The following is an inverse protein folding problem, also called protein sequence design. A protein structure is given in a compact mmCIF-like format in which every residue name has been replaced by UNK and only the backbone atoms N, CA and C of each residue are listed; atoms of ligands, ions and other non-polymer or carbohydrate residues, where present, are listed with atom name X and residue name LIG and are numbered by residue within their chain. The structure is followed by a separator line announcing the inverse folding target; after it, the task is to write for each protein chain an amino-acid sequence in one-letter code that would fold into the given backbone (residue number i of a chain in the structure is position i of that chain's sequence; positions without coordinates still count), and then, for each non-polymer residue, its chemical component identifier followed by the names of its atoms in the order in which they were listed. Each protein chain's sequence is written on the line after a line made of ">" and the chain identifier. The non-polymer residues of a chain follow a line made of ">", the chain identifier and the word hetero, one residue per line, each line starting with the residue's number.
data_IF_749292421149
#
_entry.id   IF_749292421149
#
_cell.length_a   1.000
_cell.length_b   1.000
_cell.length_c   1.000
_cell.angle_alpha   90.00
_cell.angle_beta   90.00
_cell.angle_gamma   90.00
#
_symmetry.space_group_name_H-M   'P 1'
#
loop_
_entity.id
_entity.type
_entity.pdbx_description
1 polymer ?
#
# COMPACT_ATOMS: atom_id res chain seq x y z
N UNK A 1 -4.45 38.44 37.87
CA UNK A 1 -4.93 38.57 36.50
C UNK A 1 -3.80 38.67 35.07
N UNK A 2 -2.39 38.91 35.18
CA UNK A 2 -1.62 39.42 34.10
C UNK A 2 -1.20 37.69 34.13
N UNK A 3 -1.13 36.68 35.07
CA UNK A 3 0.13 35.53 35.08
C UNK A 3 -1.03 34.62 34.19
N UNK A 4 -2.19 34.53 34.38
CA UNK A 4 -2.64 33.25 34.27
C UNK A 4 -3.12 33.70 32.25
N UNK A 5 -3.10 34.33 32.20
CA UNK A 5 -2.94 35.09 30.41
C UNK A 5 -1.39 34.71 29.96
N UNK A 6 -0.70 35.31 30.46
CA UNK A 6 0.97 34.59 30.03
C UNK A 6 0.86 32.88 29.59
N UNK A 7 0.10 32.15 30.83
CA UNK A 7 0.61 30.93 30.38
C UNK A 7 -0.13 30.52 29.71
N UNK A 8 -1.43 30.86 29.32
CA UNK A 8 -2.32 30.30 28.34
C UNK A 8 -1.96 31.09 27.07
N UNK A 9 -1.36 31.87 26.81
CA UNK A 9 -0.31 32.91 25.67
C UNK A 9 0.66 31.49 25.24
N UNK A 10 1.48 31.61 26.39
CA UNK A 10 2.72 30.12 26.49
C UNK A 10 2.20 29.05 26.00
N UNK A 11 1.22 28.11 26.06
CA UNK A 11 0.52 26.86 25.61
C UNK A 11 0.15 27.39 24.44
N UNK A 12 -0.28 27.87 23.91
CA UNK A 12 -0.99 28.51 23.28
C UNK A 12 -0.15 28.79 21.83
N UNK A 13 1.39 29.11 21.75
CA UNK A 13 2.31 29.29 21.10
C UNK A 13 2.92 27.58 20.61
N UNK A 14 2.99 26.73 21.66
CA UNK A 14 3.70 25.21 21.29
C UNK A 14 2.82 24.40 20.73
N UNK A 15 1.94 24.46 21.09
CA UNK A 15 0.49 24.12 20.31
C UNK A 15 0.73 24.19 18.85
N UNK A 16 0.92 25.42 18.49
CA UNK A 16 0.84 26.41 17.01
C UNK A 16 2.25 25.61 16.31
N UNK A 17 3.77 25.66 17.62
CA UNK A 17 4.90 25.41 16.35
C UNK A 17 4.77 23.83 16.70
N UNK A 18 4.37 22.96 17.36
CA UNK A 18 3.98 21.10 17.08
C UNK A 18 3.42 21.22 16.04
N UNK A 19 2.28 22.23 15.94
CA UNK A 19 1.29 21.91 14.72
C UNK A 19 1.93 21.90 12.63
N UNK A 20 2.75 23.46 13.10
CA UNK A 20 3.57 24.01 12.18
C UNK A 20 4.57 22.81 11.54
N UNK A 21 5.55 22.34 12.90
CA UNK A 21 6.32 20.91 12.18
C UNK A 21 5.29 20.07 11.43
N UNK A 22 4.05 19.51 12.02
CA UNK A 22 3.66 18.60 11.23
C UNK A 22 2.91 18.98 9.89
N UNK A 23 1.93 20.25 9.78
CA UNK A 23 2.04 20.58 8.71
C UNK A 23 2.41 20.49 7.40
N UNK A 24 3.95 21.20 7.78
CA UNK A 24 5.48 20.95 6.64
C UNK A 24 5.71 19.77 6.20
N UNK A 25 5.94 18.66 7.45
CA UNK A 25 6.33 17.38 6.86
C UNK A 25 4.50 16.62 5.99
N UNK A 26 3.67 16.98 6.37
CA UNK A 26 2.56 16.80 5.26
C UNK A 26 2.58 17.29 4.16
N UNK A 27 2.94 18.92 4.09
CA UNK A 27 3.08 19.32 2.63
C UNK A 27 3.94 18.76 2.08
N UNK A 28 4.58 18.46 2.73
CA UNK A 28 6.61 17.96 2.12
C UNK A 28 5.71 16.37 1.31
N UNK A 29 5.33 15.39 2.05
CA UNK A 29 4.74 14.19 1.68
C UNK A 29 3.69 14.04 0.61
N UNK A 30 2.75 15.28 0.57
CA UNK A 30 1.53 15.49 -0.27
C UNK A 30 2.00 16.30 -1.38
N UNK A 31 3.06 17.06 -2.01
CA UNK A 31 4.09 17.50 -3.15
C UNK A 31 4.41 15.81 -3.77
N UNK A 32 4.78 14.92 -3.30
CA UNK A 32 6.05 13.78 -3.82
C UNK A 32 5.12 13.06 -4.71
N UNK A 33 5.50 12.68 -5.76
CA UNK A 33 5.32 12.34 -6.78
C UNK A 33 4.37 10.74 -6.15
N UNK A 34 5.02 10.18 -4.99
CA UNK A 34 4.36 8.76 -4.63
C UNK A 34 3.57 9.74 -3.12
N UNK A 35 2.85 10.66 -3.22
CA UNK A 35 2.45 11.28 -1.89
C UNK A 35 1.24 10.26 -1.16
N UNK A 36 0.62 8.97 -1.68
CA UNK A 36 0.26 8.44 -1.10
C UNK A 36 1.06 7.22 0.06
N UNK A 37 2.07 6.93 -0.22
CA UNK A 37 3.23 6.03 0.56
C UNK A 37 3.65 7.22 1.32
N UNK A 38 4.01 8.27 0.88
CA UNK A 38 4.86 9.22 1.81
C UNK A 38 4.08 9.62 3.13
N UNK A 39 2.22 9.69 2.82
CA UNK A 39 1.29 10.29 4.01
C UNK A 39 0.87 9.01 4.82
N UNK A 40 1.60 7.70 3.72
CA UNK A 40 0.97 6.41 4.84
C UNK A 40 2.40 6.09 5.76
N UNK A 41 3.61 6.87 5.47
CA UNK A 41 4.62 6.08 6.43
C UNK A 41 4.67 7.34 7.65
N UNK A 42 3.53 8.38 7.44
CA UNK A 42 3.29 9.34 8.52
C UNK A 42 1.89 8.98 8.89
N UNK A 43 1.15 7.82 9.11
CA UNK A 43 -0.39 7.78 9.20
C UNK A 43 -0.61 8.02 10.50
N UNK A 44 0.26 7.89 11.39
CA UNK A 44 -0.06 8.20 13.11
C UNK A 44 0.04 9.67 13.11
N UNK A 45 0.85 10.04 12.61
CA UNK A 45 1.19 12.09 12.68
C UNK A 45 -0.29 12.46 11.70
N UNK A 46 -0.49 11.93 10.52
CA UNK A 46 -1.85 12.23 10.11
C UNK A 46 -3.08 12.53 11.13
N UNK A 47 -3.39 11.29 12.20
CA UNK A 47 -4.31 10.70 12.77
C UNK A 47 -4.42 12.06 14.05
N UNK A 48 -3.26 11.85 14.34
CA UNK A 48 -2.92 13.00 15.57
C UNK A 48 -3.23 14.54 14.86
N UNK A 49 -2.81 14.99 13.75
CA UNK A 49 -3.07 16.10 13.14
C UNK A 49 -4.59 16.35 13.47
N UNK A 50 -5.16 15.39 12.77
CA UNK A 50 -6.85 15.95 12.44
C UNK A 50 -7.52 15.72 14.14
N UNK A 51 -6.88 15.33 14.65
CA UNK A 51 -7.23 15.26 16.20
C UNK A 51 -6.69 17.00 16.77
N UNK A 52 -6.09 17.65 16.58
CA UNK A 52 -5.40 18.23 16.85
C UNK A 52 -5.68 19.97 15.89
N UNK A 53 -6.28 19.87 14.58
CA UNK A 53 -6.68 20.64 13.75
C UNK A 53 -7.47 21.51 14.58
N UNK A 54 -8.77 20.96 15.15
CA UNK A 54 -9.90 22.34 15.68
C UNK A 54 -8.85 22.97 16.76
N UNK A 55 -8.48 23.19 17.76
CA UNK A 55 -7.61 23.41 18.71
C UNK A 55 -6.36 24.54 18.32
N UNK A 56 -6.22 23.88 16.86
CA UNK A 56 -5.18 25.06 16.19
C UNK A 56 -5.44 25.96 15.50
N UNK A 57 -7.49 25.74 14.93
CA UNK A 57 -7.71 26.63 14.23
C UNK A 57 -8.46 27.92 15.25
N UNK A 58 -8.59 27.15 16.53
CA UNK A 58 -9.00 28.43 17.31
C UNK A 58 -7.84 29.58 17.51
N UNK A 59 -6.91 28.68 18.17
CA UNK A 59 -5.68 29.28 18.81
C UNK A 59 -4.64 30.63 17.62
N UNK A 60 -4.94 29.92 16.06
CA UNK A 60 -4.69 31.06 15.35
C UNK A 60 -5.57 32.44 15.08
N UNK A 61 -7.31 31.83 15.08
CA UNK A 61 -7.87 32.90 15.15
C UNK A 61 -8.02 33.62 16.43
N UNK A 62 -7.50 33.49 17.57
CA UNK A 62 -7.88 33.87 18.61
C UNK A 62 -6.19 34.97 18.80
N UNK A 63 -5.30 34.51 17.99
CA UNK A 63 -3.96 35.28 17.79
C UNK A 63 -3.83 36.35 16.85
N UNK A 64 -4.81 36.19 15.77
CA UNK A 64 -4.90 36.89 14.98
C UNK A 64 -6.01 38.00 14.92
N UNK A 65 -7.51 37.80 15.63
CA UNK A 65 -8.17 38.61 16.99
C UNK A 65 -7.18 39.49 16.86
N UNK A 66 -6.07 39.25 18.06
CA UNK A 66 -5.47 39.74 19.23
C UNK A 66 -4.47 40.83 18.35
N UNK A 67 -4.31 39.93 17.58
CA UNK A 67 -3.06 41.31 16.44
C UNK A 67 -3.60 41.96 15.83
N UNK A 68 -4.96 42.23 15.18
CA UNK A 68 -5.72 43.53 14.62
C UNK A 68 -6.22 43.80 15.65
N UNK A 69 -6.53 43.67 16.88
CA UNK A 69 -7.54 44.66 18.38
C UNK A 69 -5.90 45.49 18.79
N UNK A 70 -4.78 45.03 18.97
CA UNK A 70 -3.44 45.60 19.19
C UNK A 70 -2.54 46.56 18.60
N UNK A 71 -3.18 45.88 17.39
CA UNK A 71 -2.49 46.84 16.16
C UNK A 71 -1.07 46.10 15.94
N UNK A 72 -0.68 45.26 15.64
CA UNK A 72 0.48 44.48 15.92
C UNK A 72 1.21 44.61 14.52
N UNK A 73 2.71 45.78 14.57
CA UNK A 73 3.39 45.74 13.36
C UNK A 73 3.49 44.60 12.56
N UNK A 74 3.35 44.59 11.46
CA UNK A 74 3.32 43.37 10.42
C UNK A 74 5.18 43.00 10.16
N UNK A 75 5.93 43.32 10.91
CA UNK A 75 7.08 43.55 11.35
C UNK A 75 7.75 42.49 12.94
N UNK A 76 6.65 42.43 13.58
CA UNK A 76 6.29 41.51 14.47
C UNK A 76 6.64 39.59 14.67
N UNK A 77 7.97 38.97 15.23
CA UNK A 77 8.17 37.87 14.55
C UNK A 77 6.77 36.85 14.85
N UNK A 78 5.55 37.35 15.95
CA UNK A 78 4.85 36.54 16.37
C UNK A 78 4.12 36.54 14.91
N UNK A 79 3.62 37.54 14.90
CA UNK A 79 2.78 38.04 13.60
C UNK A 79 3.28 37.39 12.25
N UNK A 80 4.60 38.00 11.91
CA UNK A 80 5.02 36.91 10.69
C UNK A 80 4.88 35.08 10.76
N UNK A 81 4.77 34.46 11.93
CA UNK A 81 5.16 33.27 11.88
C UNK A 81 3.56 32.81 11.98
N UNK A 82 2.35 33.67 12.39
CA UNK A 82 1.38 33.22 12.62
C UNK A 82 0.62 33.27 10.84
N UNK A 83 0.76 34.30 10.28
CA UNK A 83 0.51 34.08 9.32
C UNK A 83 1.16 33.35 8.04
N UNK A 84 2.14 33.00 8.56
CA UNK A 84 3.40 31.64 7.84
C UNK A 84 2.31 30.61 7.90
N UNK A 85 1.69 30.10 8.75
CA UNK A 85 1.11 29.00 9.40
C UNK A 85 -0.29 29.16 8.95
N UNK A 86 -0.74 30.18 8.55
CA UNK A 86 -2.17 30.37 7.35
C UNK A 86 -2.14 30.34 6.13
N UNK A 87 -0.88 30.79 5.70
CA UNK A 87 -0.45 30.51 4.50
C UNK A 87 -0.50 28.60 3.89
N UNK A 88 0.68 27.97 4.91
CA UNK A 88 0.77 26.71 5.05
C UNK A 88 -1.01 26.05 5.07
N UNK A 89 -1.41 26.49 5.93
CA UNK A 89 -2.94 25.32 5.87
C UNK A 89 -3.86 25.68 5.12
N UNK A 90 -3.38 26.69 4.03
CA UNK A 90 -4.43 27.22 3.29
C UNK A 90 -3.60 26.47 1.85
N UNK A 91 -2.42 26.24 1.59
CA UNK A 91 -1.57 25.36 0.73
C UNK A 91 -2.40 23.62 0.78
N UNK A 92 -1.96 23.53 1.76
CA UNK A 92 -1.86 22.30 2.49
C UNK A 92 -3.53 21.27 1.83
N UNK A 93 -4.15 22.41 2.72
CA UNK A 93 -6.03 22.20 2.07
C UNK A 93 -6.13 22.31 0.54
N UNK A 94 -5.65 23.20 -0.65
CA UNK A 94 -5.99 23.03 -1.52
C UNK A 94 -5.59 22.14 -2.31
N UNK A 95 -3.47 21.13 -1.85
CA UNK A 95 -2.98 20.21 -2.39
C UNK A 95 -4.01 18.70 -2.47
N UNK A 96 -4.48 19.06 -0.19
CA UNK A 96 -5.04 17.58 -0.28
C UNK A 96 -6.39 17.66 -1.05
N UNK A 97 -7.21 18.83 -0.88
CA UNK A 97 -8.32 18.82 -2.19
C UNK A 97 -8.03 18.48 -3.76
N UNK A 98 -6.93 18.78 -3.91
CA UNK A 98 -6.54 18.38 -5.56
C UNK A 98 -5.94 16.91 -5.38
N UNK A 99 -5.44 16.37 -4.45
CA UNK A 99 -4.89 15.21 -4.49
C UNK A 99 -6.50 14.12 -3.91
N UNK A 100 -7.64 14.69 -3.35
CA UNK A 100 -9.29 14.32 -3.46
C UNK A 100 -9.77 14.20 -4.38
N UNK A 101 -9.34 14.85 -5.59
CA UNK A 101 -10.05 15.33 -6.75
C UNK A 101 -11.65 16.19 -5.91
N UNK A 102 -11.41 16.79 -5.29
CA UNK A 102 -12.68 17.48 -4.98
C UNK A 102 -13.00 19.16 -5.62
N UNK A 103 -14.01 19.23 -5.60
CA UNK A 103 -14.20 20.20 -6.43
C UNK A 103 -13.48 22.12 -5.19
N UNK A 104 -13.11 22.94 -6.12
CA UNK A 104 -12.77 24.11 -5.52
C UNK A 104 -13.86 24.81 -4.70
N UNK A 105 -15.24 24.82 -5.00
CA UNK A 105 -15.90 25.33 -3.89
C UNK A 105 -16.51 24.50 -3.11
N UNK A 106 -15.66 23.92 -2.13
CA UNK A 106 -16.02 22.97 -1.43
C UNK A 106 -15.77 23.88 -0.19
N UNK A 107 -16.63 24.25 0.71
CA UNK A 107 -16.78 25.27 1.98
C UNK A 107 -15.76 24.38 3.32
N UNK A 108 -15.34 23.31 2.77
CA UNK A 108 -15.41 22.20 4.03
C UNK A 108 -13.56 23.09 4.65
N UNK A 109 -13.90 22.56 5.77
CA UNK A 109 -11.95 22.75 6.69
C UNK A 109 -11.73 21.80 6.14
N UNK A 110 -10.29 22.61 6.89
CA UNK A 110 -8.93 21.86 6.37
C UNK A 110 -9.10 20.32 7.43
N UNK A 111 -9.59 20.52 8.31
CA UNK A 111 -9.70 19.03 9.27
C UNK A 111 -10.96 17.96 8.65
N UNK A 112 -11.63 18.47 8.39
CA UNK A 112 -12.73 17.50 7.56
C UNK A 112 -11.62 16.76 6.22
N UNK A 113 -11.41 17.54 5.40
CA UNK A 113 -10.50 17.42 4.46
C UNK A 113 -9.47 16.55 4.61
N UNK A 114 -8.71 16.60 5.85
CA UNK A 114 -7.75 15.60 6.09
C UNK A 114 -8.49 14.81 6.42
N UNK A 115 -9.26 14.58 7.69
CA UNK A 115 -10.44 13.18 7.86
C UNK A 115 -10.70 12.44 7.16
N UNK A 116 -11.30 13.14 5.47
CA UNK A 116 -11.43 12.55 4.29
C UNK A 116 -10.21 11.75 3.34
N UNK A 117 -9.38 12.59 3.43
CA UNK A 117 -8.07 11.67 3.04
C UNK A 117 -7.50 10.77 4.05
N UNK A 118 -7.83 11.01 5.20
CA UNK A 118 -7.24 9.51 6.12
C UNK A 118 -8.39 8.71 6.06
N UNK A 119 -9.46 9.08 5.63
CA UNK A 119 -10.64 7.84 5.16
C UNK A 119 -10.76 7.13 3.98
N UNK A 120 -9.95 8.02 2.65
CA UNK A 120 -9.89 7.44 1.79
C UNK A 120 -8.75 6.58 1.91
N UNK A 121 -7.48 6.81 2.32
CA UNK A 121 -6.34 6.12 2.57
C UNK A 121 -6.54 4.75 3.43
N UNK A 122 -7.46 4.66 4.52
CA UNK A 122 -8.29 3.89 5.57
C UNK A 122 -8.89 2.88 4.27
N UNK A 123 -9.55 3.39 3.72
CA UNK A 123 -10.76 2.56 3.06
C UNK A 123 -9.31 2.42 1.85
N UNK A 124 -8.45 2.74 1.24
CA UNK A 124 -7.38 1.57 0.50
C UNK A 124 -6.83 0.64 1.40
N UNK A 125 -6.69 0.72 2.59
CA UNK A 125 -5.77 -0.09 3.55
C UNK A 125 -6.12 -0.87 3.78
N UNK A 126 -8.01 -0.52 4.26
CA UNK A 126 -8.88 -1.22 4.67
C UNK A 126 -8.47 -3.09 4.78
N UNK A 127 -7.74 -3.42 5.28
CA UNK A 127 -7.44 -4.60 5.15
C UNK A 127 -8.61 -5.35 4.49
N UNK A 128 -8.66 -6.29 3.50
CA UNK A 128 -9.91 -7.49 3.59
C UNK A 128 -10.38 -8.52 4.24
N UNK A 129 -9.86 -8.21 5.89
CA UNK A 129 -9.35 -9.02 6.68
C UNK A 129 -10.51 -8.60 7.63
N UNK A 130 -10.88 -9.42 8.51
CA UNK A 130 -12.23 -9.42 9.42
C UNK A 130 -11.03 -8.66 10.60
N UNK A 131 -11.70 -7.64 11.60
CA UNK A 131 -11.13 -7.06 12.31
C UNK A 131 -10.89 -7.83 13.87
N UNK A 132 -11.31 -9.09 13.57
CA UNK A 132 -10.74 -10.24 14.40
C UNK A 132 -9.06 -10.89 14.25
N UNK A 133 -8.82 -10.55 13.03
CA UNK A 133 -7.61 -11.21 12.94
C UNK A 133 -6.40 -10.28 13.07
N UNK A 134 -5.49 -10.75 13.76
CA UNK A 134 -4.54 -10.08 14.12
C UNK A 134 -3.69 -9.70 12.43
N UNK A 135 -3.26 -8.33 12.85
CA UNK A 135 -2.75 -7.92 11.45
C UNK A 135 -0.93 -8.29 11.98
N UNK A 136 0.34 -9.31 11.09
CA UNK A 136 0.81 -9.72 11.84
C UNK A 136 2.19 -8.66 11.05
N UNK A 137 1.88 -8.26 9.48
CA UNK A 137 2.53 -7.75 8.87
C UNK A 137 2.11 -7.13 7.57
N UNK A 138 2.61 -6.04 6.96
CA UNK A 138 1.88 -5.16 5.90
C UNK A 138 2.59 -4.80 4.98
N UNK A 139 2.67 -4.80 3.54
CA UNK A 139 3.58 -4.14 2.75
C UNK A 139 2.62 -3.72 1.59
N UNK A 140 3.99 -2.92 0.83
CA UNK A 140 3.29 -3.26 -0.75
C UNK A 140 4.66 -3.15 -1.77
N UNK A 141 4.48 -3.64 -3.13
CA UNK A 141 5.37 -4.38 -4.06
C UNK A 141 4.96 -3.42 -4.50
N UNK A 142 6.28 -2.93 -5.28
CA UNK A 142 6.10 -1.89 -6.56
C UNK A 142 7.54 -2.20 -7.64
N UNK A 143 7.09 -2.40 -8.96
CA UNK A 143 8.08 -2.42 -9.88
C UNK A 143 9.30 -1.91 -9.49
N UNK A 144 10.37 -1.90 -9.41
CA UNK A 144 11.12 -1.48 -9.09
C UNK A 144 12.02 -0.20 -9.95
N UNK A 145 11.43 1.30 -10.09
CA UNK A 145 11.04 2.12 -11.38
C UNK A 145 12.67 2.43 -11.67
N UNK A 146 13.19 2.36 -11.16
CA UNK A 146 15.06 2.98 -11.58
C UNK A 146 15.73 1.77 -12.34
N UNK A 147 15.47 0.83 -12.31
CA UNK A 147 16.52 -0.06 -13.02
C UNK A 147 15.54 -0.07 -13.73
N UNK A 148 14.23 -0.51 -14.30
CA UNK A 148 12.92 -0.65 -15.31
C UNK A 148 12.91 0.02 -16.39
N UNK A 149 12.98 1.70 -15.74
CA UNK A 149 13.24 2.79 -16.96
C UNK A 149 14.47 2.69 -17.03
N UNK A 150 15.49 2.43 -16.58
CA UNK A 150 17.25 2.81 -17.53
C UNK A 150 17.37 1.13 -18.24
N UNK A 151 16.86 0.26 -18.17
CA UNK A 151 17.35 -1.14 -19.14
C UNK A 151 15.93 -1.06 -20.33
N UNK A 152 14.86 -0.48 -20.00
CA UNK A 152 13.97 -0.60 -20.72
C UNK A 152 14.30 0.23 -22.38
N UNK A 153 14.72 1.92 -22.24
CA UNK A 153 14.81 2.40 -23.79
C UNK A 153 16.12 2.02 -23.92
N UNK A 154 17.22 0.97 -22.84
CA UNK A 154 18.63 0.35 -23.39
C UNK A 154 17.92 -1.20 -24.18
N UNK A 155 16.83 -2.18 -23.84
CA UNK A 155 16.70 -2.84 -24.42
C UNK A 155 15.59 -2.48 -25.80
N UNK A 156 14.93 -1.79 -26.17
CA UNK A 156 14.45 -0.49 -27.07
C UNK A 156 15.07 0.02 -27.87
N UNK A 157 16.20 0.32 -27.52
CA UNK A 157 17.02 1.27 -28.41
C UNK A 157 17.81 0.61 -29.16
N UNK A 158 18.78 -0.58 -28.51
CA UNK A 158 19.62 -1.58 -29.33
C UNK A 158 19.02 -2.43 -30.52
N UNK A 159 18.04 -2.99 -30.63
CA UNK A 159 17.75 -3.16 -31.80
C UNK A 159 17.10 -2.30 -32.44
N UNK A 160 16.67 -1.37 -32.85
CA UNK A 160 16.60 -0.15 -33.35
C UNK A 160 17.79 0.53 -33.88
N UNK A 161 18.76 0.48 -32.97
CA UNK A 161 20.12 0.92 -33.36
C UNK A 161 20.66 -0.47 -34.24
N UNK A 162 20.46 -1.45 -33.56
CA UNK A 162 20.94 -2.31 -35.24
C UNK A 162 20.30 -2.44 -36.81
N UNK A 163 18.94 -2.29 -36.61
CA UNK A 163 18.22 -1.89 -37.92
C UNK A 163 18.61 -0.94 -38.39
N UNK A 164 18.87 0.65 -37.70
CA UNK A 164 19.37 1.61 -38.49
C UNK A 164 20.77 1.32 -39.11
N UNK A 165 21.64 0.54 -38.13
CA UNK A 165 22.80 0.50 -39.03
C UNK A 165 22.75 -0.41 -40.23
N UNK A 166 22.12 -1.67 -40.11
CA UNK A 166 22.09 -2.86 -40.89
C UNK A 166 20.94 -1.59 -42.41
N UNK A 167 20.17 -1.01 -42.37
CA UNK A 167 19.87 -0.01 -43.44
C UNK A 167 20.48 0.85 -44.05
N UNK A 168 20.94 1.45 -43.03
CA UNK A 168 22.31 2.42 -43.96
C UNK A 168 23.12 1.90 -44.55
N UNK A 169 23.22 0.86 -44.54
CA UNK A 169 24.24 0.18 -45.14
C UNK A 169 23.65 -0.37 -46.62
N UNK A 170 22.27 -1.07 -46.73
CA UNK A 170 21.95 -1.56 -47.63
C UNK A 170 20.86 -0.70 -48.71
N UNK A 171 20.29 0.43 -47.79
CA UNK A 171 18.95 0.65 -48.54
C UNK A 171 18.89 2.53 -49.01
N UNK A 172 20.21 3.48 -49.17
CA UNK A 172 20.06 4.30 -49.13
C UNK A 172 18.97 5.79 -48.75
N UNK A 173 19.17 6.35 -47.61
CA UNK A 173 18.74 7.41 -46.76
C UNK A 173 16.77 6.92 -46.60
N UNK A 174 15.95 6.54 -47.57
CA UNK A 174 14.57 6.70 -47.54
C UNK A 174 14.05 5.49 -46.26
N UNK A 175 14.87 4.69 -46.01
CA UNK A 175 14.07 4.05 -44.71
C UNK A 175 14.83 4.42 -43.71
N UNK A 176 15.67 4.89 -43.21
CA UNK A 176 15.92 6.00 -41.99
C UNK A 176 15.65 7.18 -41.38
N UNK A 177 14.96 7.84 -42.63
CA UNK A 177 14.13 8.63 -41.98
C UNK A 177 12.72 8.44 -41.50
N UNK A 178 11.99 7.03 -41.89
CA UNK A 178 10.96 6.45 -41.48
C UNK A 178 11.32 5.89 -40.26
N UNK A 179 12.39 5.17 -39.75
CA UNK A 179 13.04 4.56 -38.67
C UNK A 179 12.55 5.25 -37.91
N UNK A 180 13.44 6.49 -37.74
CA UNK A 180 13.68 7.75 -36.86
C UNK A 180 12.67 8.26 -36.38
N UNK A 181 11.09 8.18 -37.48
CA UNK A 181 9.78 9.19 -37.40
C UNK A 181 9.15 8.32 -36.40
N UNK A 182 9.58 6.70 -36.59
CA UNK A 182 8.56 6.07 -35.54
C UNK A 182 9.37 5.75 -34.18
N UNK A 183 10.94 5.85 -34.23
CA UNK A 183 11.34 5.83 -32.96
C UNK A 183 10.95 7.41 -32.31
N UNK A 184 11.23 8.16 -32.75
CA UNK A 184 10.55 9.68 -32.22
C UNK A 184 9.20 9.57 -31.29
N UNK A 185 8.15 9.03 -32.33
CA UNK A 185 6.98 8.83 -31.71
C UNK A 185 6.83 7.78 -30.72
N UNK A 186 7.94 6.89 -30.83
CA UNK A 186 7.68 5.48 -29.32
C UNK A 186 8.21 6.21 -28.14
N UNK A 187 9.27 6.94 -28.29
CA UNK A 187 10.35 7.29 -27.10
C UNK A 187 9.32 7.65 -26.10
N UNK A 188 8.79 9.03 -26.16
CA UNK A 188 7.69 9.63 -25.06
C UNK A 188 5.84 8.15 -24.76
N UNK A 189 5.91 7.35 -25.65
CA UNK A 189 5.53 6.63 -25.42
C UNK A 189 5.55 5.15 -23.92
N UNK A 190 6.94 5.00 -24.50
CA UNK A 190 7.18 4.25 -23.25
C UNK A 190 7.47 4.02 -21.89
N UNK A 191 7.63 5.67 -21.27
CA UNK A 191 7.30 5.74 -19.94
C UNK A 191 6.03 5.88 -19.78
N UNK A 192 5.04 6.37 -20.47
CA UNK A 192 3.45 5.89 -20.82
C UNK A 192 2.81 4.53 -20.06
N UNK A 193 3.91 3.80 -21.20
CA UNK A 193 3.46 1.85 -20.77
C UNK A 193 4.18 1.60 -19.65
N UNK A 194 5.03 2.19 -19.25
CA UNK A 194 5.73 1.57 -17.94
C UNK A 194 5.30 2.10 -16.45
N UNK A 195 4.68 3.57 -16.69
CA UNK A 195 3.41 4.04 -15.52
C UNK A 195 2.66 3.37 -15.61
N UNK A 196 1.81 2.88 -16.67
CA UNK A 196 0.45 2.03 -16.80
C UNK A 196 0.85 0.24 -15.98
N UNK A 197 1.70 -0.36 -16.84
CA UNK A 197 2.45 -1.54 -16.28
C UNK A 197 2.62 -1.25 -14.79
N UNK A 198 3.44 -0.35 -14.17
CA UNK A 198 3.55 -0.30 -13.22
C UNK A 198 2.52 -0.15 -12.26
N UNK A 199 1.38 0.66 -12.56
CA UNK A 199 0.14 0.81 -12.09
C UNK A 199 -0.36 -0.46 -11.87
N UNK A 200 -0.80 -1.40 -12.41
CA UNK A 200 -1.32 -2.54 -13.44
C UNK A 200 -0.28 -3.71 -12.01
N UNK A 201 1.47 -3.77 -11.94
CA UNK A 201 2.00 -4.69 -11.38
C UNK A 201 2.59 -4.16 -9.85
N UNK A 202 2.02 -3.03 -9.18
CA UNK A 202 2.18 -3.22 -8.29
C UNK A 202 0.32 -3.04 -7.62
N UNK A 203 0.65 -3.41 -6.38
CA UNK A 203 -0.32 -3.61 -5.38
C UNK A 203 0.63 -3.84 -3.14
N UNK A 204 -0.45 -4.54 -3.05
CA UNK A 204 -0.42 -4.52 -1.48
C UNK A 204 -0.71 -6.04 -0.74
N UNK A 205 0.34 -6.21 0.16
CA UNK A 205 0.01 -7.55 1.06
C UNK A 205 -0.44 -7.68 2.48
N UNK A 206 -0.94 -8.18 3.17
CA UNK A 206 -1.15 -8.21 4.35
C UNK A 206 -1.12 -9.43 4.83
N UNK A 207 -0.11 -9.96 5.93
CA UNK A 207 -0.09 -11.07 6.58
C UNK A 207 -0.93 -11.10 7.99
N UNK A 208 -1.81 -11.98 8.41
CA UNK A 208 -2.40 -12.01 9.36
C UNK A 208 -2.04 -13.44 9.60
N UNK A 209 -2.67 -13.84 11.38
CA UNK A 209 -2.12 -14.80 11.78
C UNK A 209 -2.66 -16.24 11.12
N UNK A 210 -3.92 -16.22 9.81
CA UNK A 210 -4.57 -16.86 9.30
C UNK A 210 -4.40 -17.57 8.02
N UNK A 211 -3.90 -16.38 7.27
CA UNK A 211 -3.80 -15.96 5.88
C UNK A 211 -2.90 -14.96 5.43
N UNK A 212 -2.10 -14.74 4.03
CA UNK A 212 -1.54 -14.43 3.42
C UNK A 212 -2.90 -13.69 2.38
N UNK A 213 -3.06 -12.29 2.46
CA UNK A 213 -3.77 -11.43 1.43
C UNK A 213 -2.87 -11.04 0.70
N UNK A 214 -3.18 -10.70 -0.30
CA UNK A 214 -2.29 -10.37 -1.74
C UNK A 214 -3.14 -9.84 -2.64
N UNK A 215 -3.31 -8.79 -2.61
CA UNK A 215 -4.04 -6.92 -3.86
C UNK A 215 -3.02 -6.78 -4.52
N UNK A 216 -3.35 -6.91 -6.22
CA UNK A 216 -2.90 -6.32 -6.83
C UNK A 216 -4.00 -5.20 -7.35
N UNK A 217 -3.16 -3.63 -7.65
CA UNK A 217 -3.66 -3.07 -7.96
C UNK A 217 -4.74 -2.91 -9.11
N UNK A 218 -6.32 -2.99 -8.95
CA UNK A 218 -7.39 -3.13 -9.71
C UNK A 218 -7.71 -4.11 -10.04
N UNK A 219 -6.97 -5.18 -9.05
CA UNK A 219 -7.59 -7.03 -8.95
C UNK A 219 -8.22 -7.11 -7.58
N UNK A 220 -9.73 -8.44 -7.68
CA UNK A 220 -9.86 -8.43 -6.61
C UNK A 220 -8.57 -8.84 -5.00
N UNK A 221 -8.81 -9.14 -3.99
CA UNK A 221 -7.74 -9.61 -2.93
C UNK A 221 -7.39 -11.16 -3.12
N UNK A 222 -6.44 -11.72 -3.20
CA UNK A 222 -6.49 -13.16 -3.52
C UNK A 222 -6.10 -13.64 -1.83
N UNK A 223 -7.13 -14.45 -1.25
CA UNK A 223 -6.97 -14.48 0.08
C UNK A 223 -6.17 -16.46 -0.13
N UNK A 224 -4.81 -16.42 0.72
CA UNK A 224 -4.34 -17.41 0.54
C UNK A 224 -4.02 -18.27 2.11
N UNK A 225 -4.80 -18.92 2.59
CA UNK A 225 -4.52 -19.18 4.30
C UNK A 225 -3.41 -19.93 4.28
N UNK A 226 -2.54 -20.03 5.45
CA UNK A 226 -1.24 -19.66 5.78
C UNK A 226 -1.16 -21.30 5.98
N UNK A 227 -2.45 -22.18 6.42
CA UNK A 227 -2.36 -23.75 6.69
C UNK A 227 -2.51 -24.32 5.13
N UNK A 228 -2.75 -23.50 3.83
CA UNK A 228 -2.68 -24.11 2.57
C UNK A 228 -0.96 -24.23 1.63
N UNK A 229 -0.06 -23.36 2.55
CA UNK A 229 1.01 -23.32 2.07
C UNK A 229 2.01 -24.64 2.32
N UNK A 230 2.68 -25.18 1.77
CA UNK A 230 3.30 -26.49 2.00
C UNK A 230 4.28 -25.87 2.94
N UNK A 231 4.66 -27.27 3.75
CA UNK A 231 6.00 -26.96 4.54
C UNK A 231 6.93 -26.69 3.90
N UNK A 232 7.96 -25.79 4.30
CA UNK A 232 9.77 -25.36 3.83
C UNK A 232 8.96 -25.06 2.11
N UNK A 233 7.74 -24.76 1.48
CA UNK A 233 7.35 -24.29 0.34
C UNK A 233 7.13 -22.96 0.15
N UNK A 234 8.29 -22.27 1.17
CA UNK A 234 8.48 -20.67 0.52
C UNK A 234 9.76 -20.18 0.57
N UNK A 235 10.18 -19.71 -0.89
CA UNK A 235 11.47 -20.06 -0.87
C UNK A 235 11.55 -18.32 -1.29
N UNK A 236 12.52 -17.70 -1.26
CA UNK A 236 13.21 -16.20 -1.88
C UNK A 236 13.93 -16.62 -3.22
N UNK A 237 13.15 -16.10 -4.09
CA UNK A 237 13.80 -16.54 -5.41
C UNK A 237 15.21 -15.26 -5.70
N UNK A 238 14.80 -14.48 -5.64
CA UNK A 238 15.67 -13.14 -5.90
C UNK A 238 14.98 -12.31 -5.07
N UNK A 239 16.45 -10.93 -4.63
CA UNK A 239 16.23 -10.15 -3.40
C UNK A 239 14.69 -9.26 -3.26
N UNK A 240 14.25 -9.41 -4.49
CA UNK A 240 12.44 -8.90 -4.23
C UNK A 240 11.29 -10.10 -4.63
N UNK A 241 11.24 -11.44 -5.01
CA UNK A 241 10.63 -12.01 -5.45
C UNK A 241 10.43 -13.24 -4.34
N UNK A 242 9.04 -13.60 -4.02
CA UNK A 242 8.78 -15.10 -3.16
C UNK A 242 8.13 -15.68 -3.93
N UNK A 243 8.52 -16.97 -3.93
CA UNK A 243 7.91 -18.38 -4.33
C UNK A 243 6.77 -18.81 -3.00
N UNK A 244 6.14 -18.98 -3.07
CA UNK A 244 4.74 -19.67 -2.11
C UNK A 244 4.43 -21.07 -3.32
N UNK A 245 4.49 -22.12 -2.53
CA UNK A 245 4.03 -23.43 -3.27
C UNK A 245 2.85 -23.91 -2.31
N UNK A 246 1.85 -24.06 -2.67
CA UNK A 246 0.57 -24.55 -2.05
C UNK A 246 -0.03 -26.03 -2.03
N UNK A 247 -0.22 -26.60 -1.33
CA UNK A 247 -0.30 -28.01 -1.00
C UNK A 247 -1.17 -28.87 -2.01
N UNK A 248 -2.18 -27.75 -2.80
CA UNK A 248 -2.33 -28.40 -4.21
C UNK A 248 -1.58 -28.41 -5.08
N UNK A 249 -0.44 -28.23 -4.90
CA UNK A 249 0.81 -27.99 -5.77
C UNK A 249 0.53 -26.81 -7.02
N UNK A 250 0.08 -26.36 -6.44
CA UNK A 250 0.07 -24.53 -7.18
C UNK A 250 1.50 -24.11 -6.70
N UNK A 251 1.82 -23.36 -7.88
CA UNK A 251 3.01 -21.80 -7.21
C UNK A 251 2.57 -20.40 -7.30
N UNK A 252 2.58 -20.25 -6.26
CA UNK A 252 1.94 -18.85 -6.26
C UNK A 252 3.49 -17.46 -6.57
N UNK A 253 3.81 -16.91 -7.19
CA UNK A 253 4.79 -15.99 -7.44
C UNK A 253 4.53 -14.72 -6.84
N UNK A 254 5.59 -13.66 -5.96
CA UNK A 254 5.23 -12.69 -5.69
C UNK A 254 5.75 -11.65 -5.60
N UNK A 255 6.04 -11.52 -6.54
CA UNK A 255 6.74 -10.36 -7.18
C UNK A 255 7.21 -8.90 -6.69
N UNK A 256 8.45 -8.03 -6.89
CA UNK A 256 8.94 -7.11 -6.10
C UNK A 256 8.84 -6.46 -4.85
N UNK A 257 8.67 -7.45 -4.08
CA UNK A 257 8.05 -7.23 -2.44
C UNK A 257 9.07 -6.37 -1.62
N UNK A 258 9.04 -5.33 -1.86
CA UNK A 258 10.14 -4.35 -0.40
C UNK A 258 9.54 -5.34 0.90
N UNK A 259 11.22 -6.15 1.35
CA UNK A 259 11.10 -6.82 2.35
C UNK A 259 10.96 -7.82 2.16
N UNK A 260 11.09 -8.59 0.92
CA UNK A 260 11.11 -9.96 0.57
C UNK A 260 11.86 -11.18 1.73
N UNK A 261 12.52 -10.78 2.53
CA UNK A 261 13.52 -11.62 3.44
C UNK A 261 12.40 -11.94 4.44
N UNK A 262 12.37 -10.91 5.03
CA UNK A 262 11.12 -10.11 6.34
C UNK A 262 9.76 -11.17 5.85
N UNK A 263 9.21 -10.52 4.77
CA UNK A 263 8.00 -12.00 4.46
C UNK A 263 8.21 -13.23 5.00
N UNK A 264 9.60 -13.49 3.95
CA UNK A 264 9.61 -15.72 3.83
C UNK A 264 9.82 -15.89 5.17
N UNK A 265 10.61 -14.79 6.24
CA UNK A 265 10.73 -15.34 7.77
C UNK A 265 9.48 -15.49 8.48
N UNK A 266 8.48 -14.14 7.92
CA UNK A 266 7.25 -14.47 9.11
C UNK A 266 6.57 -15.43 8.17
N UNK A 267 6.69 -15.74 7.35
CA UNK A 267 5.68 -17.20 6.88
C UNK A 267 6.48 -18.41 7.27
N UNK A 268 7.62 -18.60 7.36
CA UNK A 268 8.30 -19.73 8.16
C UNK A 268 7.95 -19.86 9.46
N UNK A 269 7.71 -18.73 10.48
CA UNK A 269 7.41 -18.07 11.25
C UNK A 269 6.27 -18.24 12.08
N UNK A 270 5.02 -18.67 10.99
CA UNK A 270 3.66 -18.64 11.42
C UNK A 270 3.09 -19.44 10.39
N UNK A 271 4.16 -20.33 8.93
CA UNK A 271 3.11 -21.27 8.67
C UNK A 271 3.18 -22.39 9.51
N UNK A 272 2.80 -23.68 8.85
CA UNK A 272 2.14 -24.89 9.26
C UNK A 272 3.25 -25.66 9.60
N UNK A 273 4.49 -25.56 9.70
CA UNK A 273 5.34 -25.76 10.12
C UNK A 273 6.05 -25.45 11.23
N UNK A 274 5.37 -24.33 11.94
CA UNK A 274 5.67 -23.71 12.81
C UNK A 274 4.60 -24.16 13.85
N UNK A 275 3.49 -24.75 13.64
CA UNK A 275 2.65 -25.42 14.65
C UNK A 275 3.37 -26.68 15.38
N UNK A 276 4.01 -27.14 16.58
CA UNK A 276 4.76 -28.04 17.05
C UNK A 276 3.20 -28.79 17.02
N UNK A 277 3.13 -29.87 16.33
CA UNK A 277 2.74 -31.36 16.28
C UNK A 277 2.73 -31.86 17.54
N UNK A 278 1.39 -31.18 18.94
CA UNK A 278 1.70 -31.24 20.09
C UNK A 278 0.11 -31.93 19.78
N UNK A 279 0.75 -33.18 20.53
CA UNK A 279 -0.56 -34.02 20.60
C UNK A 279 -1.20 -35.23 19.35
N UNK A 280 -0.23 -36.10 18.97
CA UNK A 280 -0.27 -37.08 18.61
C UNK A 280 0.50 -38.20 19.44
N UNK A 281 0.28 -37.75 20.75
CA UNK A 281 0.92 -38.78 21.89
C UNK A 281 -0.56 -39.41 22.67
N UNK A 282 -1.76 -39.63 21.92
CA UNK A 282 -2.64 -40.22 22.19
C UNK A 282 -2.21 -42.31 21.55
N UNK A 283 -1.13 -42.90 22.10
CA UNK A 283 -1.13 -44.11 22.11
C UNK A 283 -1.81 -44.85 22.44
N UNK A 284 -2.94 -45.26 21.62
CA UNK A 284 -3.51 -46.37 21.88
C UNK A 284 -3.60 -47.03 21.62
N UNK A 285 -3.23 -48.01 22.55
CA UNK A 285 -2.21 -49.68 22.67
C UNK A 285 -3.53 -50.34 21.28
N UNK A 286 -2.75 -51.01 20.83
CA UNK A 286 -2.98 -51.75 19.37
C UNK A 286 -3.59 -53.42 20.34
N UNK A 287 -4.75 -53.09 20.39
CA UNK A 287 -5.53 -54.27 20.64
C UNK A 287 -5.41 -55.19 19.21
N UNK A 288 -4.67 -56.13 19.14
CA UNK A 288 -4.81 -57.13 18.00
C UNK A 288 -5.47 -58.45 18.66
N UNK A 289 -6.68 -57.97 17.55
CA UNK A 289 -8.10 -59.00 17.49
C UNK A 289 -7.92 -59.49 16.76
N UNK A 290 -7.54 -60.83 16.03
CA UNK A 290 -7.75 -62.04 15.06
C UNK A 290 -9.13 -62.42 15.28
N UNK A 291 -9.53 -62.44 13.79
CA UNK A 291 -11.03 -63.41 14.03
C UNK A 291 -11.15 -63.05 12.60
N UNK A 292 -10.80 -64.04 11.76
CA UNK A 292 -11.87 -65.16 11.07
C UNK A 292 -12.41 -64.82 9.75
N UNK A 293 -12.22 -65.04 8.38
CA UNK A 293 -12.56 -65.80 7.64
C UNK A 293 -13.93 -66.58 8.03
N UNK A 294 -15.02 -65.99 7.17
CA UNK A 294 -16.34 -66.85 7.12
C UNK A 294 -17.09 -66.30 5.71
N UNK A 295 -16.68 -66.95 4.88
CA UNK A 295 -17.22 -67.08 3.22
C UNK A 295 -19.23 -67.58 3.73
N UNK A 296 -19.62 -66.87 3.41
CA UNK A 296 -20.84 -67.43 2.36
C UNK A 296 -21.91 -66.27 1.77
N UNK A 297 -21.67 -66.22 0.56
CA UNK A 297 -22.27 -66.55 -0.49
C UNK A 297 -23.99 -66.57 0.09
N UNK A 298 -25.07 -66.29 -0.94
CA UNK A 298 -26.71 -66.24 -0.91
C UNK A 298 -27.10 -65.03 -0.09
N UNK A 299 -27.89 -64.50 -0.84
CA UNK A 299 -28.95 -64.77 -1.92
C UNK A 299 -29.54 -63.53 -2.68
N UNK A 300 -30.23 -63.68 -3.51
CA UNK A 300 -31.29 -62.87 -4.79
C UNK A 300 -32.36 -62.05 -3.75
N UNK A 301 -32.21 -61.24 -3.66
CA UNK A 301 -33.85 -60.44 -4.02
C UNK A 301 -33.83 -59.56 -5.04
N UNK A 302 -34.51 -59.47 -6.74
CA UNK A 302 -35.14 -58.65 -6.76
C UNK A 302 -36.23 -57.75 -6.10
N UNK A 303 -36.58 -56.72 -6.08
CA UNK A 303 -37.64 -55.69 -6.35
C UNK A 303 -38.06 -54.52 -7.05
N UNK A 304 -38.86 -54.07 -8.08
CA UNK A 304 -39.09 -52.88 -8.47
C UNK A 304 -40.47 -52.61 -7.67
N UNK A 305 -40.83 -51.50 -7.81
CA UNK A 305 -41.85 -50.52 -7.28
C UNK A 305 -42.23 -49.45 -6.22
N UNK A 306 -42.39 -48.25 -6.36
CA UNK A 306 -43.03 -47.67 -7.09
C UNK A 306 -44.24 -45.95 -6.40
N UNK A 307 -44.56 -45.48 -7.35
CA UNK A 307 -45.62 -44.13 -6.68
C UNK A 307 -45.30 -42.71 -7.00
N UNK A 308 -45.40 -42.59 -7.92
CA UNK A 308 -46.48 -41.08 -8.26
C UNK A 308 -46.42 -40.09 -6.68
N UNK A 309 -46.30 -38.94 -7.21
CA UNK A 309 -47.24 -37.40 -7.20
C UNK A 309 -46.86 -36.61 -8.17
#
# INVERSE_FOLDING_TARGET
>A
MSTDLRRQLEGGIETLELAHARYVLLEKALCEKHWQEAVQERWDSLGELILQEPECEEALARLLHRAKVERWRETEPTHARVRELELLRTRLEALTRRRLCMPARSTARLGEVLARLHQLLARTLAPPVSSEELLLHQGAFKLDTTATLLLLPLLCFLPMLLVFCTGFVASGGLWLTLSQLVCSLMIPFLPFVCQMLQRHLSGRFWLTQKRLVWQPTGRDAIHIPLHAICPGGVHLRFSGSVEVRLVDGRQLRLDFIRGAKQLVALLERYGPASRPVASRAGTRPRTRRNSSTRSRAVERRAHPFGGTK
#
